data_IF_991577934700
#
_entry.id   IF_991577934700
#
_cell.length_a   1.000
_cell.length_b   1.000
_cell.length_c   1.000
_cell.angle_alpha   90.00
_cell.angle_beta   90.00
_cell.angle_gamma   90.00
#
_symmetry.space_group_name_H-M   'P 1'
#
loop_
_entity.id
_entity.type
_entity.pdbx_description
1 polymer ?
#
# COMPACT_ATOMS: atom_id res chain seq x y z
N UNK A 1 -30.67 -17.63 17.27
CA UNK A 1 -30.13 -17.45 18.38
C UNK A 1 -28.97 -16.36 18.27
N UNK A 2 -29.05 -14.76 18.81
CA UNK A 2 -28.40 -13.95 18.38
C UNK A 2 -26.69 -14.57 19.74
N UNK A 3 -25.54 -14.94 18.55
CA UNK A 3 -24.15 -15.54 18.82
C UNK A 3 -23.63 -14.32 19.91
N UNK A 4 -23.34 -14.11 20.93
CA UNK A 4 -22.17 -13.07 22.03
C UNK A 4 -21.37 -13.09 21.09
N UNK A 5 -20.81 -12.21 20.36
CA UNK A 5 -19.14 -12.05 19.86
C UNK A 5 -18.26 -11.50 20.78
N UNK A 6 -18.71 -11.55 21.95
CA UNK A 6 -17.63 -11.42 22.85
C UNK A 6 -17.15 -12.63 23.57
N UNK A 7 -18.13 -13.58 23.80
CA UNK A 7 -17.62 -14.78 24.24
C UNK A 7 -17.04 -15.86 22.81
N UNK A 8 -16.48 -15.18 22.13
CA UNK A 8 -15.97 -15.92 20.87
C UNK A 8 -14.18 -16.29 21.17
N UNK A 9 -13.98 -17.09 20.75
CA UNK A 9 -12.58 -17.59 20.87
C UNK A 9 -12.35 -17.75 19.16
N UNK A 10 -11.41 -16.93 18.88
CA UNK A 10 -11.30 -17.03 17.51
C UNK A 10 -10.30 -18.28 16.89
N UNK A 11 -10.06 -19.01 16.49
CA UNK A 11 -9.25 -19.90 15.64
C UNK A 11 -7.80 -19.22 15.32
N UNK A 12 -8.42 -18.30 13.93
CA UNK A 12 -6.92 -17.70 13.69
C UNK A 12 -7.91 -15.97 13.64
N UNK A 13 -6.22 -15.31 13.78
CA UNK A 13 -6.84 -13.50 13.86
C UNK A 13 -5.53 -13.38 13.05
N UNK A 14 -6.03 -12.49 12.03
CA UNK A 14 -5.36 -11.36 11.39
C UNK A 14 -5.72 -9.57 11.12
N UNK A 15 -4.82 -8.73 11.27
CA UNK A 15 -5.26 -7.58 10.89
C UNK A 15 -4.98 -7.42 9.01
N UNK A 16 -6.05 -6.77 8.62
CA UNK A 16 -6.42 -6.53 7.40
C UNK A 16 -5.41 -4.62 7.26
N UNK A 17 -5.59 -4.13 8.37
CA UNK A 17 -4.99 -2.48 8.23
C UNK A 17 -6.30 -1.79 7.37
N UNK A 18 -5.48 -0.75 6.41
CA UNK A 18 -6.56 -0.10 5.73
C UNK A 18 -6.83 -0.26 4.03
N UNK A 19 -6.28 -1.99 3.89
CA UNK A 19 -6.72 -2.56 2.95
C UNK A 19 -8.38 -2.43 2.53
N UNK A 20 -8.41 -2.07 1.03
CA UNK A 20 -9.78 -2.37 0.59
C UNK A 20 -9.76 -4.03 -0.47
N UNK A 21 -10.58 -4.74 -0.43
CA UNK A 21 -10.83 -5.96 -1.24
C UNK A 21 -10.19 -5.88 -2.40
N UNK A 22 -10.19 -4.65 -3.02
CA UNK A 22 -9.47 -4.65 -4.50
C UNK A 22 -8.21 -4.43 -4.43
N UNK A 23 -7.83 -3.82 -3.29
CA UNK A 23 -6.14 -3.29 -2.84
C UNK A 23 -5.78 -5.03 -2.53
N UNK A 24 -6.15 -5.76 -2.13
CA UNK A 24 -5.46 -7.32 -1.61
C UNK A 24 -6.17 -7.54 -0.50
N UNK A 25 -7.16 -7.51 0.08
CA UNK A 25 -7.65 -7.44 1.32
C UNK A 25 -8.16 -8.81 1.26
N UNK A 26 -8.67 -9.09 0.06
CA UNK A 26 -9.45 -10.49 -0.38
C UNK A 26 -8.30 -11.58 -0.56
N UNK A 27 -7.45 -11.15 -0.68
CA UNK A 27 -5.80 -12.43 -0.89
C UNK A 27 -5.53 -12.76 0.75
N UNK A 28 -5.60 -11.94 1.89
CA UNK A 28 -5.29 -12.01 2.64
C UNK A 28 -7.08 -13.00 3.44
N UNK A 29 -7.93 -12.64 3.64
CA UNK A 29 -8.86 -12.58 3.84
C UNK A 29 -9.24 -14.81 3.80
N UNK A 30 -8.85 -14.83 2.32
CA UNK A 30 -8.86 -16.64 1.46
C UNK A 30 -7.44 -17.45 2.02
N UNK A 31 -6.83 -16.72 2.01
CA UNK A 31 -5.50 -17.07 2.88
C UNK A 31 -5.61 -17.65 4.12
N UNK A 32 -5.76 -16.80 5.20
CA UNK A 32 -6.52 -16.59 6.55
C UNK A 32 -7.83 -17.65 6.52
N UNK A 33 -8.51 -17.87 5.81
CA UNK A 33 -9.75 -18.45 5.94
C UNK A 33 -9.33 -19.96 5.76
N UNK A 34 -8.29 -20.23 4.99
CA UNK A 34 -7.76 -21.91 4.50
C UNK A 34 -6.91 -22.49 5.77
N UNK A 35 -6.27 -21.30 6.40
CA UNK A 35 -5.71 -21.44 7.47
C UNK A 35 -6.33 -21.68 8.51
N UNK A 36 -7.96 -21.25 9.25
CA UNK A 36 -8.80 -21.45 10.02
C UNK A 36 -9.06 -22.95 9.77
N UNK A 37 -9.46 -23.94 10.86
CA UNK A 37 -9.92 -25.10 10.65
C UNK A 37 -11.40 -25.07 9.98
N UNK A 38 -12.11 -26.05 9.62
CA UNK A 38 -13.82 -26.09 9.01
C UNK A 38 -14.48 -26.18 10.24
N UNK A 39 -15.52 -25.34 10.25
CA UNK A 39 -16.61 -24.82 11.35
C UNK A 39 -15.96 -23.67 11.99
N UNK A 40 -14.53 -23.43 12.23
CA UNK A 40 -13.58 -22.49 12.92
C UNK A 40 -13.89 -21.19 12.51
N UNK A 41 -13.33 -19.96 13.28
CA UNK A 41 -13.94 -18.90 13.60
C UNK A 41 -12.67 -17.73 12.97
N UNK A 42 -13.06 -17.28 12.30
CA UNK A 42 -11.58 -16.51 12.11
C UNK A 42 -12.22 -14.83 12.55
N UNK A 43 -11.33 -14.04 13.14
CA UNK A 43 -11.48 -12.55 13.66
C UNK A 43 -10.40 -12.16 12.74
N UNK A 44 -10.73 -11.00 11.60
CA UNK A 44 -10.19 -9.85 10.67
C UNK A 44 -9.94 -8.65 11.55
N UNK A 45 -9.72 -8.04 11.37
CA UNK A 45 -9.82 -6.39 12.03
C UNK A 45 -9.51 -5.89 10.84
N UNK A 46 -10.12 -4.63 10.69
CA UNK A 46 -10.21 -3.61 9.06
C UNK A 46 -10.21 -2.27 9.81
N UNK A 47 -9.45 -1.28 9.41
CA UNK A 47 -10.04 0.42 9.58
C UNK A 47 -10.57 0.62 8.47
N UNK A 48 -10.69 0.14 7.10
CA UNK A 48 -11.10 0.25 5.98
C UNK A 48 -12.59 0.30 6.16
N UNK A 49 -13.25 1.10 5.50
CA UNK A 49 -15.00 1.73 6.32
C UNK A 49 -15.65 0.67 5.15
N UNK A 50 -15.46 0.61 4.32
CA UNK A 50 -15.77 -0.52 3.16
C UNK A 50 -15.93 -1.92 3.29
N UNK A 51 -15.07 -2.53 4.72
CA UNK A 51 -15.32 -3.71 4.87
C UNK A 51 -16.67 -4.55 5.42
N UNK A 52 -17.18 -3.75 6.42
CA UNK A 52 -18.86 -3.38 6.63
C UNK A 52 -19.67 -4.33 5.74
N UNK A 53 -19.89 -3.70 4.73
CA UNK A 53 -20.53 -3.52 3.56
C UNK A 53 -20.31 -4.71 2.19
N UNK A 54 -19.26 -5.04 2.45
CA UNK A 54 -18.48 -5.91 1.19
C UNK A 54 -18.47 -7.28 1.84
N UNK A 55 -18.19 -7.32 3.35
CA UNK A 55 -17.52 -8.65 3.95
C UNK A 55 -18.36 -9.79 3.54
N UNK A 56 -20.07 -9.11 4.46
CA UNK A 56 -21.45 -9.99 4.59
C UNK A 56 -21.68 -10.38 3.49
N UNK A 57 -21.60 -9.50 2.34
CA UNK A 57 -21.85 -10.31 0.99
C UNK A 57 -20.82 -11.50 0.43
N UNK A 58 -19.80 -11.03 0.09
CA UNK A 58 -18.60 -11.80 0.29
C UNK A 58 -18.87 -13.54 0.90
N UNK A 59 -19.05 -13.20 2.21
CA UNK A 59 -18.96 -14.73 2.77
C UNK A 59 -19.99 -15.58 2.35
N UNK A 60 -21.58 -14.92 1.86
CA UNK A 60 -22.18 -15.97 1.59
C UNK A 60 -21.95 -16.45 0.25
N UNK A 61 -21.57 -15.80 -0.86
CA UNK A 61 -21.31 -15.86 -2.26
C UNK A 61 -19.76 -17.75 -2.05
N UNK A 62 -18.86 -16.96 -0.91
CA UNK A 62 -17.67 -17.84 -0.83
C UNK A 62 -18.41 -19.39 0.30
N UNK A 63 -19.42 -19.25 0.97
CA UNK A 63 -20.15 -20.35 1.31
C UNK A 63 -19.42 -20.41 3.09
N UNK A 64 -19.24 -19.15 3.45
CA UNK A 64 -19.20 -18.79 4.78
C UNK A 64 -19.50 -18.06 5.64
N UNK A 65 -20.15 -17.88 6.96
CA UNK A 65 -20.85 -17.84 7.51
C UNK A 65 -20.71 -16.19 8.14
N UNK A 66 -20.97 -15.04 7.92
CA UNK A 66 -20.73 -14.32 8.83
C UNK A 66 -21.34 -13.68 9.95
N UNK A 67 -20.46 -14.01 11.09
CA UNK A 67 -21.36 -14.22 12.72
C UNK A 67 -21.57 -12.45 13.01
N UNK A 68 -20.77 -11.49 12.40
CA UNK A 68 -21.42 -10.18 13.07
C UNK A 68 -19.65 -9.15 13.10
N UNK A 69 -20.50 -7.95 13.75
CA UNK A 69 -18.91 -7.27 13.94
C UNK A 69 -19.12 -7.05 15.28
N UNK A 70 -17.74 -6.30 16.06
CA UNK A 70 -17.81 -5.86 17.15
C UNK A 70 -16.79 -4.46 16.88
N UNK A 71 -16.83 -3.43 17.90
CA UNK A 71 -16.43 -2.29 18.05
C UNK A 71 -14.55 -2.93 18.96
N UNK A 72 -13.30 -2.52 18.43
CA UNK A 72 -12.00 -2.52 18.47
C UNK A 72 -11.79 -0.95 18.74
N UNK A 73 -10.55 -1.54 19.07
CA UNK A 73 -9.44 0.03 19.64
C UNK A 73 -8.73 0.28 18.29
N UNK A 74 -9.68 1.14 17.87
CA UNK A 74 -9.26 1.80 16.21
C UNK A 74 -9.31 1.23 15.57
N UNK A 75 -10.24 0.08 15.59
CA UNK A 75 -10.57 -0.78 14.43
C UNK A 75 -11.76 -1.59 14.57
N UNK A 76 -12.21 -1.77 13.40
CA UNK A 76 -13.70 -3.01 13.55
C UNK A 76 -13.26 -4.63 13.69
N UNK A 77 -13.20 -5.12 14.03
CA UNK A 77 -13.26 -6.36 14.51
C UNK A 77 -14.32 -7.21 13.91
N UNK A 78 -14.20 -8.13 12.44
CA UNK A 78 -15.13 -9.15 11.81
C UNK A 78 -15.33 -10.58 12.30
N UNK A 79 -16.09 -11.19 12.89
CA UNK A 79 -16.05 -12.62 12.82
C UNK A 79 -16.66 -13.58 11.42
N UNK A 80 -15.74 -14.37 11.02
CA UNK A 80 -16.48 -15.33 10.09
C UNK A 80 -15.98 -16.90 10.45
N UNK A 81 -17.42 -17.73 10.21
CA UNK A 81 -17.30 -19.07 10.31
C UNK A 81 -16.92 -19.82 9.08
N UNK A 82 -15.82 -20.31 9.12
CA UNK A 82 -15.00 -21.34 7.85
C UNK A 82 -16.54 -22.65 7.58
N UNK A 83 -16.87 -22.14 5.76
CA UNK A 83 -17.82 -23.05 5.38
C UNK A 83 -16.71 -24.60 5.50
N UNK A 84 -17.37 -25.64 4.73
CA UNK A 84 -16.77 -26.98 4.26
C UNK A 84 -16.64 -27.17 3.26
N UNK A 85 -16.44 -26.34 1.90
CA UNK A 85 -16.02 -26.45 0.74
C UNK A 85 -14.38 -26.20 0.84
N UNK A 86 -13.91 -27.07 0.85
CA UNK A 86 -12.24 -26.86 1.34
C UNK A 86 -11.47 -26.56 -0.48
N UNK A 87 -12.13 -27.43 -1.22
CA UNK A 87 -11.56 -27.87 -2.24
C UNK A 87 -12.01 -26.57 -2.93
N UNK A 88 -13.02 -26.21 -3.34
CA UNK A 88 -13.73 -24.58 -3.82
C UNK A 88 -12.89 -23.35 -3.45
N UNK A 89 -12.62 -23.33 -2.16
CA UNK A 89 -11.44 -22.10 -1.43
C UNK A 89 -10.23 -21.87 -2.12
N UNK A 90 -9.32 -23.36 -2.20
CA UNK A 90 -8.44 -23.17 -2.68
C UNK A 90 -8.54 -23.21 -4.22
N UNK A 91 -9.25 -23.66 -4.69
CA UNK A 91 -9.20 -23.47 -6.69
C UNK A 91 -9.68 -21.55 -6.75
N UNK A 92 -10.75 -20.94 -5.53
CA UNK A 92 -10.87 -19.55 -5.80
C UNK A 92 -9.65 -18.78 -5.44
N UNK A 93 -9.13 -18.79 -4.43
CA UNK A 93 -7.32 -18.63 -3.92
C UNK A 93 -6.59 -18.65 -4.93
N UNK A 94 -6.71 -19.78 -6.00
CA UNK A 94 -5.00 -20.19 -6.78
C UNK A 94 -5.65 -18.78 -8.17
N UNK A 95 -7.08 -19.39 -8.31
CA UNK A 95 -7.38 -18.32 -9.55
C UNK A 95 -6.92 -16.79 -8.94
N UNK A 96 -7.28 -16.21 -8.03
CA UNK A 96 -7.13 -14.86 -7.25
C UNK A 96 -5.58 -14.20 -7.45
N UNK A 97 -4.61 -15.58 -7.34
CA UNK A 97 -3.11 -15.42 -6.97
C UNK A 97 -2.78 -15.18 -8.60
N UNK A 98 -3.30 -15.85 -9.52
CA UNK A 98 -2.89 -15.79 -11.05
C UNK A 98 -3.48 -14.71 -11.60
N UNK A 99 -4.79 -14.07 -11.21
CA UNK A 99 -5.06 -12.72 -11.45
C UNK A 99 -4.05 -11.61 -11.18
N UNK A 100 -3.72 -11.74 -9.66
CA UNK A 100 -3.15 -10.83 -9.01
C UNK A 100 -1.89 -10.91 -9.36
N UNK A 101 -1.13 -11.87 -9.66
CA UNK A 101 0.37 -12.05 -10.65
C UNK A 101 0.92 -11.74 -11.84
N UNK A 102 -0.46 -11.35 -12.89
CA UNK A 102 -0.57 -11.26 -14.52
C UNK A 102 -1.26 -9.49 -14.16
N UNK A 103 -1.75 -8.71 -13.11
CA UNK A 103 -2.38 -7.53 -13.34
C UNK A 103 -1.42 -6.56 -14.06
N UNK A 104 -1.81 -5.69 -14.65
CA UNK A 104 -0.86 -4.72 -15.19
C UNK A 104 -1.47 -3.35 -15.31
N UNK A 105 -1.15 -2.34 -14.64
CA UNK A 105 -1.58 -1.02 -14.31
C UNK A 105 -1.00 -0.37 -15.83
N UNK A 106 -2.46 0.23 -16.34
CA UNK A 106 -2.59 0.43 -17.36
C UNK A 106 -2.87 2.03 -17.61
N UNK A 107 -1.86 3.01 -17.96
CA UNK A 107 -2.15 4.39 -18.12
C UNK A 107 -2.32 4.73 -19.31
N UNK A 108 -2.85 6.32 -19.68
CA UNK A 108 -2.75 6.98 -21.11
C UNK A 108 -2.43 8.26 -20.82
N UNK A 109 -0.97 8.64 -21.72
CA UNK A 109 -1.14 10.47 -21.84
C UNK A 109 -1.16 10.84 -23.05
N UNK A 110 -1.87 12.34 -22.37
CA UNK A 110 -2.12 12.57 -23.65
C UNK A 110 -0.98 14.20 -23.63
N UNK A 111 -0.52 15.16 -24.46
CA UNK A 111 0.37 15.92 -24.58
C UNK A 111 -0.94 17.11 -24.94
N UNK A 112 -0.43 18.55 -24.52
CA UNK A 112 -1.15 19.44 -24.38
C UNK A 112 -0.71 20.48 -25.41
N UNK A 113 0.12 20.70 -25.87
CA UNK A 113 1.91 21.47 -26.18
C UNK A 113 2.23 22.02 -24.99
N UNK A 114 3.37 23.00 -24.80
CA UNK A 114 3.60 24.05 -23.83
C UNK A 114 3.93 23.26 -22.63
N UNK A 115 4.34 22.57 -22.76
CA UNK A 115 5.53 21.83 -21.78
C UNK A 115 3.99 20.85 -20.44
N UNK A 116 3.42 20.35 -21.07
CA UNK A 116 1.78 20.02 -20.38
C UNK A 116 1.11 18.91 -20.73
N UNK A 117 0.93 17.64 -19.95
CA UNK A 117 0.15 16.40 -20.27
C UNK A 117 -0.60 15.84 -19.20
N UNK A 118 -1.73 15.56 -19.91
CA UNK A 118 -2.71 15.14 -18.90
C UNK A 118 -2.53 13.25 -18.79
N UNK A 119 -2.01 13.00 -17.64
CA UNK A 119 -2.19 11.32 -17.53
C UNK A 119 -3.46 10.95 -17.43
N UNK A 120 -3.74 10.11 -17.79
CA UNK A 120 -5.28 9.03 -17.35
C UNK A 120 -5.05 7.66 -16.52
N UNK A 121 -5.48 7.51 -15.56
CA UNK A 121 -5.26 6.40 -15.06
C UNK A 121 -6.37 5.66 -13.95
N UNK A 122 -7.20 4.64 -14.49
CA UNK A 122 -7.94 4.18 -14.39
C UNK A 122 -9.39 5.27 -13.91
N UNK A 123 -10.10 5.61 -13.12
CA UNK A 123 -10.95 6.59 -12.80
C UNK A 123 -10.83 8.08 -12.34
N UNK A 124 -9.27 7.97 -12.60
CA UNK A 124 -8.30 9.35 -11.96
C UNK A 124 -7.60 9.43 -13.17
N UNK A 125 -7.36 11.43 -13.41
CA UNK A 125 -6.75 12.19 -14.50
C UNK A 125 -5.64 13.30 -13.38
N UNK A 126 -4.70 13.15 -13.78
CA UNK A 126 -3.34 14.38 -13.14
C UNK A 126 -2.61 14.90 -14.37
N UNK A 127 -2.41 15.91 -14.04
CA UNK A 127 -1.36 16.50 -15.05
C UNK A 127 0.12 16.72 -14.42
N UNK A 128 0.95 16.43 -15.73
CA UNK A 128 2.96 16.24 -15.78
C UNK A 128 2.88 17.51 -16.64
N UNK A 129 4.51 18.17 -16.18
CA UNK A 129 4.91 19.38 -16.62
C UNK A 129 5.41 18.57 -17.75
N UNK A 130 7.10 19.40 -17.60
CA UNK A 130 8.05 18.92 -18.96
C UNK A 130 8.51 17.94 -18.33
N UNK A 131 9.78 16.93 -18.59
CA UNK A 131 10.56 15.61 -17.67
C UNK A 131 10.95 16.48 -16.72
N UNK A 132 11.86 17.23 -16.82
CA UNK A 132 12.78 17.45 -15.85
C UNK A 132 12.90 18.88 -15.80
N UNK A 133 12.57 20.19 -14.93
CA UNK A 133 12.75 21.42 -14.73
C UNK A 133 13.71 21.62 -13.17
N UNK A 134 14.43 22.89 -13.30
CA UNK A 134 14.92 23.50 -12.23
C UNK A 134 14.58 24.88 -12.04
N UNK A 135 13.28 25.07 -12.52
CA UNK A 135 12.56 26.19 -12.39
C UNK A 135 11.72 26.42 -10.94
N UNK A 136 12.43 27.74 -10.42
CA UNK A 136 11.48 28.02 -8.83
C UNK A 136 9.67 27.45 -9.22
N UNK A 137 9.41 27.93 -10.26
CA UNK A 137 7.81 28.16 -10.47
C UNK A 137 7.25 27.26 -11.55
N UNK A 138 6.89 26.16 -12.02
CA UNK A 138 6.57 25.87 -12.79
C UNK A 138 4.73 26.16 -12.55
N UNK A 139 3.79 25.91 -13.72
CA UNK A 139 2.29 25.61 -13.77
C UNK A 139 2.02 23.81 -13.18
N UNK A 140 3.36 23.26 -13.43
CA UNK A 140 2.60 21.93 -13.13
C UNK A 140 4.38 21.10 -12.44
N UNK A 141 4.42 20.17 -11.81
CA UNK A 141 5.42 19.44 -11.33
C UNK A 141 6.04 18.59 -12.50
N UNK A 142 7.26 18.70 -12.70
CA UNK A 142 7.79 17.95 -13.83
C UNK A 142 7.66 16.52 -13.42
N UNK A 143 8.07 15.63 -14.52
CA UNK A 143 8.24 13.85 -14.45
C UNK A 143 9.29 13.67 -13.55
N UNK A 144 10.38 13.84 -12.92
CA UNK A 144 11.56 13.67 -12.31
C UNK A 144 10.62 14.01 -10.66
N UNK A 145 10.07 14.87 -10.72
CA UNK A 145 8.58 15.26 -9.11
C UNK A 145 8.24 13.90 -8.68
N UNK A 146 7.19 14.28 -9.63
CA UNK A 146 6.59 12.92 -10.08
C UNK A 146 7.04 11.36 -9.65
N UNK A 147 8.26 11.01 -10.36
CA UNK A 147 8.92 9.60 -9.68
C UNK A 147 9.36 9.92 -8.22
N UNK A 148 9.94 11.26 -7.73
CA UNK A 148 9.58 11.47 -6.09
C UNK A 148 9.20 11.56 -5.14
N UNK A 149 8.44 12.01 -5.54
CA UNK A 149 6.82 12.27 -5.00
C UNK A 149 5.80 11.06 -4.88
N UNK A 150 5.90 10.31 -5.93
CA UNK A 150 5.39 8.73 -5.81
C UNK A 150 6.41 7.60 -5.04
N UNK A 151 7.65 7.70 -4.90
CA UNK A 151 8.51 7.48 -3.46
C UNK A 151 8.23 7.73 -2.43
N UNK A 152 8.42 9.05 -1.99
CA UNK A 152 8.33 9.63 -1.17
C UNK A 152 6.63 9.22 -0.07
N UNK A 153 5.22 9.76 -1.45
CA UNK A 153 4.66 9.22 -0.82
C UNK A 153 4.09 7.61 -0.49
N UNK A 154 4.43 6.54 -1.50
CA UNK A 154 4.21 5.96 -1.07
C UNK A 154 4.88 4.88 -0.11
N UNK A 155 5.80 5.46 0.52
CA UNK A 155 6.50 5.46 1.67
C UNK A 155 5.58 5.68 3.00
N UNK A 156 5.96 7.08 2.83
CA UNK A 156 4.89 7.51 4.02
C UNK A 156 3.81 6.69 4.34
N UNK A 157 2.34 6.75 3.40
CA UNK A 157 1.40 6.13 3.49
C UNK A 157 1.69 4.42 4.20
N UNK A 158 2.56 3.56 3.30
CA UNK A 158 2.51 2.34 3.72
C UNK A 158 3.75 2.23 5.43
N UNK A 159 4.15 3.32 5.65
CA UNK A 159 4.87 2.74 7.13
C UNK A 159 4.08 3.57 7.59
N UNK A 160 2.91 4.33 7.78
CA UNK A 160 1.70 4.83 8.61
C UNK A 160 0.72 3.18 9.02
N UNK A 161 0.31 3.03 7.80
CA UNK A 161 -0.30 1.42 7.52
C UNK A 161 0.38 0.15 8.15
N UNK A 162 1.48 -0.05 8.05
CA UNK A 162 2.55 -1.26 9.33
C UNK A 162 2.52 -0.75 10.53
N UNK A 163 2.95 0.43 11.13
CA UNK A 163 3.04 0.50 12.83
C UNK A 163 1.13 0.68 12.88
N UNK A 164 0.17 0.97 11.97
CA UNK A 164 -1.00 0.57 12.81
C UNK A 164 -1.21 -0.90 12.55
N UNK A 165 -1.07 -1.56 11.93
CA UNK A 165 -0.95 -3.43 11.55
C UNK A 165 -0.21 -3.58 13.17
N UNK A 166 1.12 -3.11 13.40
CA UNK A 166 1.80 -3.25 14.82
C UNK A 166 0.87 -3.00 16.12
N UNK A 167 0.15 -1.89 15.82
CA UNK A 167 -0.37 -1.42 17.16
C UNK A 167 0.38 -0.20 17.73
N UNK A 168 1.22 0.37 16.93
CA UNK A 168 2.17 1.50 17.08
C UNK A 168 1.37 3.12 16.71
N UNK A 169 1.48 3.88 17.47
CA UNK A 169 1.10 4.83 17.81
C UNK A 169 1.96 5.94 17.20
N UNK A 170 2.09 6.32 16.12
CA UNK A 170 3.05 7.03 15.29
C UNK A 170 1.86 8.68 15.13
N UNK A 171 2.64 9.86 15.88
CA UNK A 171 1.73 11.26 15.83
C UNK A 171 2.15 11.57 14.38
N UNK A 172 3.37 11.98 14.01
CA UNK A 172 3.42 12.17 12.65
C UNK A 172 4.38 11.71 12.12
N UNK A 173 4.49 11.75 10.42
CA UNK A 173 5.38 11.14 9.73
C UNK A 173 5.65 12.40 8.28
N UNK A 174 6.64 12.55 8.80
CA UNK A 174 7.10 13.48 7.73
C UNK A 174 8.69 12.56 6.82
N UNK A 175 8.36 12.99 5.00
CA UNK A 175 9.55 12.56 4.14
C UNK A 175 9.88 13.52 3.50
N UNK A 176 11.42 13.79 3.98
CA UNK A 176 12.06 14.81 3.04
C UNK A 176 13.23 14.03 2.20
N UNK A 177 12.76 14.49 0.74
CA UNK A 177 13.37 14.02 -0.09
C UNK A 177 14.36 15.12 -0.89
N UNK A 178 15.56 14.39 -1.27
CA UNK A 178 16.36 15.22 -2.69
C UNK A 178 16.98 14.01 -3.20
N UNK A 179 16.85 14.56 -4.97
CA UNK A 179 17.61 13.66 -5.39
C UNK A 179 18.18 14.58 -6.81
N UNK A 180 19.41 13.84 -7.56
CA UNK A 180 20.59 14.27 -8.65
C UNK A 180 19.99 13.49 -9.64
N UNK A 181 20.75 14.19 -11.12
CA UNK A 181 20.80 13.53 -12.21
C UNK A 181 22.29 13.27 -12.41
N UNK A 182 23.04 12.62 -13.58
CA UNK A 182 23.90 12.79 -14.09
C UNK A 182 23.99 13.93 -14.44
N UNK A 183 23.52 14.27 -15.46
CA UNK A 183 23.53 15.49 -16.68
C UNK A 183 22.33 16.08 -16.77
N UNK A 184 21.82 16.98 -16.76
CA UNK A 184 20.82 17.87 -16.99
C UNK A 184 21.03 18.57 -17.80
N UNK A 185 22.14 18.52 -18.63
CA UNK A 185 22.67 19.17 -20.02
C UNK A 185 22.46 18.30 -21.50
N UNK A 186 22.60 17.05 -20.93
CA UNK A 186 21.95 15.70 -21.91
C UNK A 186 20.62 15.77 -22.06
N UNK A 187 19.62 16.09 -21.34
CA UNK A 187 18.07 16.02 -21.12
C UNK A 187 17.88 17.10 -22.11
N UNK A 188 18.72 18.75 -21.86
CA UNK A 188 18.28 19.50 -23.02
C UNK A 188 18.92 19.32 -24.17
N UNK A 189 19.58 18.00 -24.69
CA UNK A 189 20.45 18.06 -25.51
C UNK A 189 21.72 18.98 -25.97
N UNK A 190 21.87 19.99 -24.53
CA UNK A 190 23.09 20.66 -24.87
C UNK A 190 24.45 19.79 -25.12
N UNK A 191 24.79 18.65 -24.49
CA UNK A 191 25.69 18.12 -24.76
C UNK A 191 25.52 16.50 -24.65
N UNK A 192 26.82 15.54 -25.29
CA UNK A 192 25.94 14.48 -25.23
C UNK A 192 26.55 13.57 -23.27
N UNK A 193 25.96 12.85 -22.87
CA UNK A 193 25.94 11.78 -21.56
C UNK A 193 25.21 11.37 -21.11
N UNK A 194 24.69 10.81 -20.03
CA UNK A 194 23.73 10.19 -19.50
C UNK A 194 22.50 11.47 -18.49
N UNK A 195 21.20 11.20 -19.00
CA UNK A 195 20.26 12.09 -18.29
C UNK A 195 19.64 11.33 -16.95
N UNK A 196 19.98 10.44 -16.66
CA UNK A 196 19.10 9.63 -15.53
C UNK A 196 18.94 10.24 -13.62
N UNK A 197 18.89 9.73 -13.15
CA UNK A 197 18.71 9.86 -12.01
C UNK A 197 19.85 8.99 -11.20
N UNK A 198 20.58 9.54 -10.73
CA UNK A 198 22.29 9.27 -10.30
C UNK A 198 22.12 8.81 -8.45
N UNK A 199 21.29 9.87 -7.68
CA UNK A 199 21.40 9.57 -6.43
C UNK A 199 19.66 10.36 -6.01
N UNK A 200 19.24 9.24 -4.95
CA UNK A 200 18.20 9.77 -3.75
C UNK A 200 18.65 9.29 -2.59
N UNK A 201 17.66 11.36 -1.67
CA UNK A 201 18.47 10.75 -0.11
C UNK A 201 17.00 11.15 0.03
N UNK A 202 16.87 10.28 1.17
CA UNK A 202 15.08 9.82 1.66
C UNK A 202 15.15 10.24 2.81
N UNK A 203 14.80 10.91 4.07
CA UNK A 203 14.58 10.90 5.03
C UNK A 203 13.34 11.19 5.48
N UNK A 204 13.02 10.11 6.44
CA UNK A 204 11.83 9.72 6.96
C UNK A 204 11.77 10.36 8.20
N UNK A 205 10.94 11.17 8.88
CA UNK A 205 11.03 12.10 10.59
C UNK A 205 9.99 10.64 10.40
N UNK A 206 9.67 10.57 11.73
CA UNK A 206 8.66 9.88 13.18
C UNK A 206 8.47 10.25 14.09
N UNK A 207 7.35 10.83 15.12
CA UNK A 207 7.51 10.95 16.16
C UNK A 207 6.42 9.89 16.91
N UNK A 208 6.87 9.90 18.12
CA UNK A 208 6.11 8.33 18.60
C UNK A 208 6.97 8.11 20.11
N UNK A 209 5.46 8.08 21.03
CA UNK A 209 6.28 7.31 22.16
C UNK A 209 6.32 5.55 22.42
N UNK A 210 5.74 5.14 21.37
CA UNK A 210 5.98 3.81 21.51
C UNK A 210 7.56 2.88 21.40
N UNK A 211 7.68 1.97 21.73
CA UNK A 211 9.14 1.59 21.30
C UNK A 211 9.68 1.52 20.07
N UNK A 212 10.45 1.98 20.03
CA UNK A 212 11.27 2.45 18.81
C UNK A 212 12.24 1.15 17.87
N UNK A 213 12.29 0.18 18.16
CA UNK A 213 12.64 -0.85 17.85
C UNK A 213 11.67 -1.99 16.98
N UNK A 214 10.44 -1.49 17.58
CA UNK A 214 9.54 -2.64 17.15
C UNK A 214 8.71 -1.24 15.85
N UNK A 215 8.77 0.17 15.78
CA UNK A 215 8.85 1.18 14.98
C UNK A 215 10.10 0.98 13.91
N UNK A 216 10.99 0.92 14.19
CA UNK A 216 12.27 0.27 12.85
C UNK A 216 11.90 -0.41 12.12
N UNK A 217 11.49 -2.09 12.68
CA UNK A 217 10.91 -2.93 12.23
C UNK A 217 9.90 -2.76 11.59
N UNK A 218 9.15 -1.87 11.12
CA UNK A 218 7.42 -1.57 10.52
C UNK A 218 8.09 -0.84 9.57
N UNK A 219 9.40 0.15 9.38
CA UNK A 219 9.81 0.85 8.71
C UNK A 219 10.81 -0.15 7.52
N UNK A 220 11.59 -1.26 8.42
CA UNK A 220 12.07 -1.86 7.62
C UNK A 220 11.40 -2.82 6.74
N UNK A 221 10.26 -3.07 6.96
CA UNK A 221 8.91 -3.77 5.77
C UNK A 221 8.83 -3.11 5.28
N UNK A 222 7.89 -1.74 6.18
CA UNK A 222 7.48 -0.53 4.59
C UNK A 222 8.55 -0.80 3.78
N UNK A 223 9.87 -0.38 3.97
CA UNK A 223 10.76 0.11 2.29
C UNK A 223 11.18 -1.39 2.65
N UNK A 224 11.70 -2.55 2.57
CA UNK A 224 11.69 -4.02 1.46
C UNK A 224 11.06 -4.58 0.72
N UNK A 225 9.29 -3.72 0.99
CA UNK A 225 8.12 -4.23 0.30
C UNK A 225 7.43 -3.31 -0.79
N UNK A 226 8.44 -2.01 -0.84
CA UNK A 226 7.73 -0.93 -1.80
C UNK A 226 8.23 -1.42 -2.89
N UNK A 227 7.23 -1.42 -3.60
CA UNK A 227 7.57 -1.91 -5.03
C UNK A 227 8.83 -0.64 -5.72
N UNK A 228 8.12 0.25 -5.63
CA UNK A 228 8.77 2.03 -5.86
C UNK A 228 10.67 1.95 -5.50
N UNK A 229 10.47 1.77 -4.19
CA UNK A 229 11.95 1.63 -3.43
C UNK A 229 12.90 0.33 -4.07
N UNK A 230 12.44 -0.82 -4.63
CA UNK A 230 12.97 -2.45 -4.67
C UNK A 230 13.30 -1.63 -6.10
N UNK A 231 12.46 -1.06 -6.92
CA UNK A 231 13.00 -0.77 -7.99
C UNK A 231 14.11 0.50 -8.34
N UNK A 232 13.91 1.44 -7.80
CA UNK A 232 15.10 2.53 -7.65
C UNK A 232 16.17 1.89 -7.08
N UNK A 233 16.08 1.62 -6.23
CA UNK A 233 17.32 0.45 -5.66
C UNK A 233 18.21 0.10 -6.37
N UNK A 234 17.23 -0.46 -7.95
CA UNK A 234 18.59 -1.16 -8.96
C UNK A 234 19.13 -0.42 -9.40
N UNK A 235 18.68 0.74 -10.15
CA UNK A 235 19.42 1.45 -10.79
C UNK A 235 19.58 3.04 -10.27
N UNK A 236 19.24 3.52 -8.99
CA UNK A 236 20.09 4.57 -8.81
C UNK A 236 20.59 4.42 -6.91
N UNK A 237 21.48 5.32 -6.71
CA UNK A 237 22.27 5.32 -5.51
C UNK A 237 21.00 5.71 -4.91
N UNK A 238 20.08 4.89 -4.09
CA UNK A 238 19.12 5.10 -3.26
C UNK A 238 19.41 5.12 -1.50
N UNK A 239 19.81 6.23 -0.89
CA UNK A 239 19.96 6.33 0.43
C UNK A 239 18.81 6.94 1.75
N UNK A 240 18.01 5.69 2.01
CA UNK A 240 16.87 5.71 3.26
C UNK A 240 17.31 5.60 4.38
N UNK A 241 17.12 6.90 4.77
CA UNK A 241 17.20 6.16 6.63
C UNK A 241 15.83 7.19 7.85
N UNK A 242 15.93 6.37 8.82
CA UNK A 242 14.58 7.14 9.28
C UNK A 242 15.08 7.40 10.59
N UNK A 243 14.60 8.30 11.32
CA UNK A 243 14.80 9.47 12.20
C UNK A 243 13.50 9.42 13.02
N UNK A 244 13.81 8.62 14.53
CA UNK A 244 12.63 9.10 15.31
C UNK A 244 12.45 10.34 16.31
N UNK A 245 12.60 11.16 16.25
CA UNK A 245 11.91 12.13 17.01
C UNK A 245 10.94 11.99 18.55
#
# INVERSE_FOLDING_TARGET
>A
MKIDLSEITPNVVFDGGDLDCGSGLILLIREHMLKTPVDGILEMRSREPTVADDLPPWCRMSGHEFLGEMPGDGFARYFVKRGTDKKKEEESLKEDYDKAKKYEWRLRARSHGHLKSTVYSRNFSFEIGQPASFEEKDQQPCAVEYLFAALAGSLSTAFSTECAKDNLEVDDIEISLSGSLHNILAHMGLEEGDPSVSAIELKCFASTFDDEDKVRAAWDRTVSRSPVAATLTKAVDLQIKLALV
#
